data_IF_285433132543
#
_entry.id   IF_285433132543
#
_cell.length_a   1.000
_cell.length_b   1.000
_cell.length_c   1.000
_cell.angle_alpha   90.00
_cell.angle_beta   90.00
_cell.angle_gamma   90.00
#
_symmetry.space_group_name_H-M   'P 1'
#
loop_
_entity.id
_entity.type
_entity.pdbx_description
1 polymer ?
#
# COMPACT_ATOMS: atom_id res chain seq x y z
N UNK A 1 -15.39 -16.62 -8.45
CA UNK A 1 -16.26 -15.48 -8.73
C UNK A 1 -16.57 -14.31 -7.62
N UNK A 2 -17.48 -15.16 -6.48
CA UNK A 2 -18.07 -15.04 -5.47
C UNK A 2 -16.99 -13.86 -4.43
N UNK A 3 -16.10 -14.22 -4.78
CA UNK A 3 -14.57 -13.67 -3.44
C UNK A 3 -14.73 -12.43 -4.22
N UNK A 4 -14.68 -12.11 -5.55
CA UNK A 4 -13.84 -10.46 -6.07
C UNK A 4 -15.19 -9.90 -5.50
N UNK A 5 -16.93 -10.16 -5.63
CA UNK A 5 -18.03 -9.34 -5.48
C UNK A 5 -18.37 -9.18 -4.00
N UNK A 6 -17.35 -9.82 -3.33
CA UNK A 6 -17.70 -9.42 -2.07
C UNK A 6 -16.86 -8.49 -1.16
N UNK A 7 -15.65 -8.24 -1.87
CA UNK A 7 -14.78 -7.94 -1.87
C UNK A 7 -14.91 -5.78 -2.30
N UNK A 8 -15.41 -5.98 -3.57
CA UNK A 8 -16.38 -5.02 -4.28
C UNK A 8 -17.57 -4.26 -3.54
N UNK A 9 -18.78 -4.72 -2.62
CA UNK A 9 -19.49 -4.60 -1.91
C UNK A 9 -18.94 -4.18 -1.18
N UNK A 10 -17.89 -4.44 -0.12
CA UNK A 10 -16.90 -4.29 0.94
C UNK A 10 -16.37 -3.21 1.08
N UNK A 11 -15.58 -2.95 0.06
CA UNK A 11 -14.91 -1.44 0.03
C UNK A 11 -16.07 -0.60 -0.81
N UNK A 12 -16.76 -0.72 -1.67
CA UNK A 12 -17.22 0.44 -2.08
C UNK A 12 -18.41 0.68 -1.63
N UNK A 13 -19.42 -0.44 -0.79
CA UNK A 13 -20.79 0.26 -0.60
C UNK A 13 -20.73 0.21 1.20
N UNK A 14 -19.46 -0.35 1.28
CA UNK A 14 -19.96 -0.15 2.85
C UNK A 14 -18.71 1.27 3.14
N UNK A 15 -17.15 1.08 2.93
CA UNK A 15 -16.56 1.62 3.25
C UNK A 15 -16.05 2.85 2.49
N UNK A 16 -16.02 2.99 1.74
CA UNK A 16 -16.49 4.58 0.42
C UNK A 16 -17.95 4.99 0.50
N UNK A 17 -18.72 4.51 1.04
CA UNK A 17 -20.64 5.17 1.10
C UNK A 17 -20.70 5.38 2.46
N UNK A 18 -20.08 4.75 3.47
CA UNK A 18 -19.51 5.31 4.68
C UNK A 18 -18.74 6.62 4.86
N UNK A 19 -17.97 7.09 3.86
CA UNK A 19 -16.49 7.85 3.71
C UNK A 19 -15.39 7.35 5.12
N UNK A 20 -15.74 6.43 5.59
CA UNK A 20 -14.63 5.88 6.05
C UNK A 20 -13.42 5.68 5.13
N UNK A 21 -13.46 5.19 3.95
CA UNK A 21 -12.36 5.08 2.80
C UNK A 21 -12.53 6.12 1.62
N UNK A 22 -11.22 6.68 1.07
CA UNK A 22 -11.57 7.09 -0.23
C UNK A 22 -10.72 6.06 -0.99
N UNK A 23 -10.86 5.80 -2.32
CA UNK A 23 -10.49 4.98 -3.65
C UNK A 23 -9.66 6.58 -4.37
N UNK A 24 -8.55 6.34 -4.94
CA UNK A 24 -7.51 7.22 -5.64
C UNK A 24 -6.74 6.33 -6.20
N UNK A 25 -6.20 6.71 -7.53
CA UNK A 25 -5.48 6.52 -7.88
C UNK A 25 -3.88 6.44 -7.68
N UNK A 26 -3.10 5.90 -7.68
CA UNK A 26 -1.56 5.98 -7.33
C UNK A 26 -0.99 5.11 -8.59
N UNK A 27 -0.03 5.85 -9.21
CA UNK A 27 0.69 4.86 -9.85
C UNK A 27 1.84 4.24 -9.46
N UNK A 28 2.05 3.37 -10.18
CA UNK A 28 2.77 1.86 -9.58
C UNK A 28 4.48 2.37 -9.59
N UNK A 29 4.65 3.06 -9.80
CA UNK A 29 6.08 4.28 -9.85
C UNK A 29 5.93 4.33 -7.91
N UNK A 30 4.92 5.22 -7.46
CA UNK A 30 4.53 5.71 -5.98
C UNK A 30 3.99 4.63 -5.14
N UNK A 31 3.27 3.13 -5.59
CA UNK A 31 2.53 2.77 -4.81
C UNK A 31 3.71 1.81 -3.62
N UNK A 32 3.57 2.58 -2.35
CA UNK A 32 4.19 2.17 -1.05
C UNK A 32 3.85 0.82 -0.30
N UNK A 33 2.71 0.35 -0.95
CA UNK A 33 2.89 -0.87 -0.16
C UNK A 33 3.50 -1.98 -1.16
N UNK A 34 3.87 -1.96 -2.42
CA UNK A 34 4.41 -2.93 -2.84
C UNK A 34 5.59 -3.51 -2.51
N UNK A 35 6.55 -1.96 -1.40
CA UNK A 35 7.42 -3.13 -0.92
C UNK A 35 7.23 -4.00 0.39
N UNK A 36 5.56 -4.41 0.59
CA UNK A 36 5.43 -5.51 1.48
C UNK A 36 4.66 -6.88 1.03
N UNK A 37 4.60 -6.36 -0.36
CA UNK A 37 4.10 -7.39 -1.11
C UNK A 37 4.54 -7.83 -2.34
N UNK A 38 5.59 -7.31 -2.61
CA UNK A 38 6.48 -7.47 -3.85
C UNK A 38 7.81 -7.82 -3.19
N UNK A 39 8.60 -8.73 -4.14
CA UNK A 39 10.42 -8.86 -4.09
C UNK A 39 10.73 -7.41 -5.16
N UNK A 40 10.86 -6.45 -4.56
CA UNK A 40 11.62 -4.85 -5.18
C UNK A 40 12.96 -5.40 -5.26
N UNK A 41 13.50 -4.06 -6.43
CA UNK A 41 14.68 -3.60 -6.79
C UNK A 41 15.47 -3.15 -5.70
N UNK A 42 16.63 -3.20 -5.12
CA UNK A 42 17.27 -1.95 -4.29
C UNK A 42 16.97 -0.96 -4.43
N UNK A 43 16.97 0.07 -5.39
CA UNK A 43 16.53 1.54 -5.64
C UNK A 43 14.96 1.43 -5.06
N UNK A 44 14.28 0.89 -5.45
CA UNK A 44 12.90 1.00 -5.40
C UNK A 44 12.33 0.56 -3.36
N UNK A 45 13.29 -0.40 -3.28
CA UNK A 45 12.88 -0.55 -1.64
C UNK A 45 13.14 0.29 -0.93
N UNK A 46 14.59 1.14 -0.93
CA UNK A 46 15.06 2.43 -0.20
C UNK A 46 14.10 3.41 -0.59
N UNK A 47 13.59 3.59 -1.50
CA UNK A 47 12.63 4.45 -2.35
C UNK A 47 10.94 4.32 -1.04
N UNK A 48 10.88 3.11 -0.83
CA UNK A 48 9.88 3.22 -0.25
C UNK A 48 10.04 2.84 1.28
N UNK A 49 10.80 2.57 1.64
CA UNK A 49 11.94 2.57 3.05
C UNK A 49 11.01 4.04 3.71
N UNK A 50 12.12 4.83 2.65
CA UNK A 50 11.44 6.07 3.17
C UNK A 50 10.51 6.72 3.22
N UNK A 51 9.20 6.42 2.36
CA UNK A 51 8.33 6.90 1.88
C UNK A 51 6.93 6.42 2.85
N UNK A 52 7.44 5.07 3.66
CA UNK A 52 6.67 4.83 4.58
C UNK A 52 7.19 5.51 6.25
N UNK A 53 8.13 6.48 6.17
CA UNK A 53 8.69 7.27 7.13
C UNK A 53 9.55 6.57 8.35
N UNK A 54 10.23 5.11 7.82
CA UNK A 54 11.10 4.67 8.76
C UNK A 54 12.70 4.93 8.32
N UNK A 55 13.22 5.02 9.59
CA UNK A 55 14.36 5.06 9.49
C UNK A 55 15.33 3.94 9.40
N UNK A 56 16.68 3.63 9.17
CA UNK A 56 17.17 2.96 9.47
C UNK A 56 18.34 3.58 10.75
N UNK A 57 18.01 2.87 11.85
CA UNK A 57 19.08 2.72 12.85
C UNK A 57 20.30 1.91 12.82
N UNK A 58 21.33 2.69 12.74
CA UNK A 58 22.60 1.86 13.32
C UNK A 58 22.49 1.32 14.43
N UNK A 59 21.88 0.31 14.84
CA UNK A 59 22.19 -0.57 16.09
C UNK A 59 24.12 -0.01 16.25
N UNK A 60 24.29 0.77 16.86
CA UNK A 60 25.72 1.08 17.13
C UNK A 60 26.21 0.07 17.68
N UNK A 61 27.14 -0.77 17.61
CA UNK A 61 28.24 -1.45 18.44
C UNK A 61 29.08 -0.97 18.80
#
# INVERSE_FOLDING_TARGET
TKHIQWEYHHVWDDLVANKEAAVQYVPTRDMVADIMTKALVHEQHWKFIKAMGLQLHSSGS
#
